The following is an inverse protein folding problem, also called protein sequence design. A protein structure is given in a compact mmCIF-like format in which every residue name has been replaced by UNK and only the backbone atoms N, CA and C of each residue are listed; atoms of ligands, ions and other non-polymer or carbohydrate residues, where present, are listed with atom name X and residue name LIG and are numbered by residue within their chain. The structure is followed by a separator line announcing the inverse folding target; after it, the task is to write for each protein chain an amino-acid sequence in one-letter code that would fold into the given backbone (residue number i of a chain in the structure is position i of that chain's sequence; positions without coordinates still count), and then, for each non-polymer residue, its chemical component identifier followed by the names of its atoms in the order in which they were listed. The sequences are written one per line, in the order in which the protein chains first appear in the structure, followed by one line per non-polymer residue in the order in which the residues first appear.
data_IF_046341748017
#
_entry.id   IF_046341748017
#
_cell.length_a   1.000
_cell.length_b   1.000
_cell.length_c   1.000
_cell.angle_alpha   90.00
_cell.angle_beta   90.00
_cell.angle_gamma   90.00
#
_symmetry.space_group_name_H-M   'P 1'
#
loop_
_entity.id
_entity.type
_entity.pdbx_description
1 polymer ?
#
# COMPACT_ATOMS: atom_id res chain seq x y z
N UNK A 1 23.66 -7.87 -23.74
CA UNK A 1 24.26 -7.73 -22.55
C UNK A 1 24.29 -6.22 -22.50
N UNK A 2 23.50 -5.66 -22.41
CA UNK A 2 23.19 -3.96 -22.07
C UNK A 2 23.05 -4.04 -20.92
N UNK A 3 23.96 -3.49 -19.89
CA UNK A 3 23.76 -3.47 -18.55
C UNK A 3 22.94 -1.91 -18.77
N UNK A 4 22.18 -1.50 -18.69
CA UNK A 4 21.73 0.04 -18.35
C UNK A 4 21.79 -0.17 -16.75
N UNK A 5 21.81 1.37 -16.90
CA UNK A 5 22.22 1.28 -15.09
C UNK A 5 20.07 1.12 -14.30
N UNK A 6 20.15 0.22 -13.83
CA UNK A 6 18.77 -0.72 -13.19
C UNK A 6 18.43 0.48 -12.16
N UNK A 7 19.24 1.54 -11.71
CA UNK A 7 18.83 2.42 -10.77
C UNK A 7 17.98 3.70 -11.31
N UNK A 8 17.29 3.61 -12.43
CA UNK A 8 16.32 4.91 -12.50
C UNK A 8 14.89 4.27 -12.72
N UNK A 9 14.10 2.92 -12.41
CA UNK A 9 13.02 2.72 -12.57
C UNK A 9 12.75 3.30 -11.24
N UNK A 10 11.32 3.95 -12.09
CA UNK A 10 10.59 4.73 -10.76
C UNK A 10 9.49 3.40 -9.95
N UNK A 11 9.52 2.41 -10.67
CA UNK A 11 9.16 1.14 -9.95
C UNK A 11 9.76 -0.27 -10.32
N UNK A 12 10.36 -0.50 -9.67
CA UNK A 12 10.88 -2.31 -10.16
C UNK A 12 10.10 -2.97 -9.62
N UNK A 13 8.89 -3.57 -11.07
CA UNK A 13 7.96 -4.52 -11.17
C UNK A 13 6.72 -4.21 -9.65
N UNK A 14 6.57 -3.26 -9.06
CA UNK A 14 6.09 -2.50 -7.77
C UNK A 14 4.60 -2.28 -8.46
N UNK A 15 3.64 -2.36 -8.27
CA UNK A 15 1.95 -1.74 -8.88
C UNK A 15 1.96 -0.75 -7.93
N UNK A 16 2.57 0.18 -8.03
CA UNK A 16 2.15 1.48 -7.48
C UNK A 16 2.04 2.96 -8.89
N UNK A 17 1.30 3.64 -8.36
CA UNK A 17 0.49 4.81 -8.77
C UNK A 17 1.89 5.28 -9.62
N UNK A 18 3.45 5.12 -9.83
CA UNK A 18 4.46 5.21 -10.84
C UNK A 18 4.11 4.36 -11.83
N UNK A 19 3.25 3.80 -11.93
CA UNK A 19 3.55 2.31 -12.92
C UNK A 19 3.03 2.67 -14.23
N UNK A 20 1.76 3.69 -13.98
CA UNK A 20 1.56 4.76 -15.68
C UNK A 20 1.85 5.14 -15.95
N UNK A 21 3.68 5.52 -16.07
CA UNK A 21 4.49 6.20 -16.61
C UNK A 21 4.31 7.51 -16.65
N UNK A 22 3.81 8.11 -15.31
CA UNK A 22 3.96 9.28 -15.19
C UNK A 22 5.21 10.21 -15.03
N UNK A 23 5.94 10.68 -16.08
CA UNK A 23 6.96 11.89 -16.45
C UNK A 23 8.14 11.52 -15.29
N UNK A 24 9.02 12.01 -15.56
CA UNK A 24 11.08 12.02 -14.80
C UNK A 24 10.86 11.54 -13.48
N UNK A 25 11.53 10.61 -13.42
CA UNK A 25 12.01 10.42 -12.07
C UNK A 25 11.92 11.14 -11.16
N UNK A 26 13.12 12.36 -11.47
CA UNK A 26 13.77 13.57 -10.76
C UNK A 26 12.47 14.43 -10.10
N UNK A 27 11.50 14.75 -10.85
CA UNK A 27 9.99 15.80 -10.32
C UNK A 27 9.14 14.60 -9.55
N UNK A 28 9.56 13.42 -10.18
CA UNK A 28 8.03 13.04 -9.68
C UNK A 28 8.52 12.25 -7.96
N UNK A 29 9.73 11.90 -7.81
CA UNK A 29 10.30 11.66 -6.45
C UNK A 29 10.24 12.75 -5.34
N UNK A 30 10.12 13.90 -5.89
CA UNK A 30 9.82 14.84 -4.78
C UNK A 30 8.49 15.30 -4.50
N UNK A 31 7.69 15.14 -5.45
CA UNK A 31 6.32 15.25 -5.55
C UNK A 31 5.82 14.07 -4.64
N UNK A 32 6.38 13.13 -5.39
CA UNK A 32 5.53 11.71 -4.47
C UNK A 32 5.86 12.00 -2.64
N UNK A 33 7.25 12.30 -2.30
CA UNK A 33 7.71 12.76 -0.96
C UNK A 33 6.68 13.67 -0.50
N UNK A 34 6.61 14.70 -1.09
CA UNK A 34 5.58 15.70 -0.73
C UNK A 34 3.91 15.04 -0.57
N UNK A 35 3.77 14.09 -1.11
CA UNK A 35 1.97 13.77 -1.21
C UNK A 35 2.17 13.24 -0.12
N UNK A 36 3.19 11.95 0.08
CA UNK A 36 3.27 10.90 1.16
C UNK A 36 3.38 11.70 2.44
N UNK A 37 4.49 12.89 2.67
CA UNK A 37 4.34 13.21 3.91
C UNK A 37 3.07 14.37 3.95
N UNK A 38 2.05 14.78 3.30
CA UNK A 38 0.79 15.57 3.31
C UNK A 38 0.19 14.31 4.03
N UNK A 39 -0.25 13.06 3.20
CA UNK A 39 -0.77 12.06 3.61
C UNK A 39 -0.42 11.46 5.00
N UNK A 40 0.80 11.52 5.57
CA UNK A 40 0.97 11.20 6.70
C UNK A 40 0.43 12.11 7.87
N UNK A 41 0.52 13.57 7.43
CA UNK A 41 -0.13 14.97 8.27
C UNK A 41 -1.58 14.94 8.46
N UNK A 42 -1.85 14.63 7.36
CA UNK A 42 -3.72 14.16 7.62
C UNK A 42 -4.34 13.15 8.54
N UNK A 43 -3.21 12.06 8.53
CA UNK A 43 -3.39 10.93 9.59
C UNK A 43 -2.93 11.06 10.60
N UNK A 44 -2.20 11.98 10.82
CA UNK A 44 -1.77 12.31 12.26
C UNK A 44 -2.43 13.01 12.86
N UNK A 45 -3.31 14.56 12.24
CA UNK A 45 -4.61 14.91 12.42
C UNK A 45 -5.71 14.01 12.77
N UNK A 46 -5.96 12.79 12.23
CA UNK A 46 -6.91 12.47 12.29
C UNK A 46 -6.98 11.33 13.87
N UNK A 47 -5.27 10.51 13.88
CA UNK A 47 -5.35 9.96 15.11
C UNK A 47 -5.11 11.17 16.55
N UNK A 48 -5.13 12.52 16.17
CA UNK A 48 -5.14 13.76 17.50
C UNK A 48 -6.72 13.65 17.93
N UNK A 49 -7.58 13.27 16.47
CA UNK A 49 -8.87 13.73 17.27
C UNK A 49 -9.96 12.49 17.97
N UNK A 50 -9.13 11.39 17.19
CA UNK A 50 -9.61 9.55 17.52
C UNK A 50 -8.53 8.87 18.81
N UNK A 51 -7.30 10.01 19.50
CA UNK A 51 -6.50 8.88 20.38
C UNK A 51 -7.57 8.06 21.48
N UNK A 52 -8.45 8.32 21.91
CA UNK A 52 -9.59 8.10 23.01
C UNK A 52 -9.42 6.51 21.98
N UNK A 53 -9.48 6.18 21.09
CA UNK A 53 -10.20 5.05 20.58
C UNK A 53 -9.12 4.23 20.16
N UNK A 54 -7.80 4.65 20.32
CA UNK A 54 -6.79 3.69 20.08
C UNK A 54 -6.55 2.20 20.84
N UNK A 55 -7.03 1.43 20.83
CA UNK A 55 -7.15 0.22 21.76
C UNK A 55 -5.91 -0.65 20.79
N UNK A 56 -5.68 -2.20 20.81
CA UNK A 56 -4.56 -2.22 19.78
C UNK A 56 -4.89 -2.98 18.92
N UNK A 57 -6.14 -3.22 18.29
CA UNK A 57 -6.95 -3.24 17.29
C UNK A 57 -6.71 -1.83 16.05
N UNK A 58 -7.05 -0.71 16.59
CA UNK A 58 -7.06 -0.07 15.60
C UNK A 58 -5.94 0.83 15.69
N UNK A 59 -4.67 0.24 16.63
CA UNK A 59 -3.19 0.66 16.09
C UNK A 59 -2.98 -0.08 15.24
N UNK A 60 -3.13 -1.71 15.21
CA UNK A 60 -2.85 -2.73 14.22
C UNK A 60 -3.69 -1.83 12.89
N UNK A 61 -5.00 -1.64 12.64
CA UNK A 61 -5.27 -0.73 11.50
C UNK A 61 -4.86 0.47 11.11
N UNK A 62 -4.06 1.11 12.10
CA UNK A 62 -3.05 2.74 11.63
C UNK A 62 -1.59 2.23 10.79
N UNK A 63 -0.90 0.86 11.70
CA UNK A 63 0.02 0.46 10.75
C UNK A 63 0.14 -0.57 9.95
N UNK A 64 -1.11 -0.75 9.31
CA UNK A 64 -1.61 -1.22 8.25
C UNK A 64 -1.46 -0.50 7.35
N UNK A 65 -2.20 0.40 7.51
CA UNK A 65 -2.44 1.30 6.34
C UNK A 65 -1.53 2.79 6.68
N UNK A 66 -0.82 2.68 7.22
CA UNK A 66 1.00 3.66 6.85
C UNK A 66 2.02 2.62 6.00
N UNK A 67 1.89 1.46 6.53
CA UNK A 67 2.57 0.82 5.45
C UNK A 67 1.59 0.68 4.09
N UNK A 68 0.73 0.43 3.91
CA UNK A 68 0.01 0.57 2.23
C UNK A 68 -0.01 2.10 1.92
N UNK A 69 0.13 3.00 2.56
CA UNK A 69 0.62 4.41 2.16
C UNK A 69 1.33 4.75 1.79
N UNK A 70 2.72 3.90 2.22
CA UNK A 70 4.04 3.79 1.71
C UNK A 70 4.83 3.46 0.65
N UNK A 71 3.64 2.22 0.54
CA UNK A 71 3.91 1.20 -0.54
C UNK A 71 3.15 2.36 -2.01
N UNK A 72 1.82 3.14 -1.45
CA UNK A 72 0.99 3.77 -2.68
C UNK A 72 1.71 5.38 -2.81
N UNK A 73 2.24 5.76 -2.14
CA UNK A 73 2.62 6.65 -2.96
C UNK A 73 4.82 6.98 -2.22
N UNK A 74 5.39 6.09 -1.93
CA UNK A 74 7.16 5.98 -2.08
C UNK A 74 7.01 5.65 -3.23
N UNK A 75 8.18 6.78 -4.15
CA UNK A 75 8.93 6.13 -4.80
C UNK A 75 9.91 5.21 -5.23
N UNK A 76 10.31 4.72 -5.79
CA UNK A 76 11.47 3.91 -5.73
C UNK A 76 11.03 2.11 -4.80
N UNK A 77 9.26 1.94 -4.57
CA UNK A 77 9.23 0.68 -3.99
C UNK A 77 9.87 -0.48 -4.49
N UNK A 78 10.25 -1.07 -4.26
CA UNK A 78 10.39 -2.41 -5.11
C UNK A 78 9.57 -3.44 -4.41
N UNK A 79 8.81 -4.58 -4.88
CA UNK A 79 8.40 -5.87 -4.44
C UNK A 79 8.62 -6.48 -3.28
N UNK A 80 9.40 -6.34 -2.34
CA UNK A 80 9.72 -6.95 -1.38
C UNK A 80 9.44 -6.00 -0.55
N UNK A 81 9.07 -4.82 -0.53
CA UNK A 81 8.34 -3.87 0.05
C UNK A 81 7.04 -4.13 0.68
N UNK A 82 6.23 -4.54 0.08
CA UNK A 82 5.15 -5.07 0.24
C UNK A 82 4.93 -6.30 1.03
N UNK A 83 5.60 -7.31 1.83
CA UNK A 83 5.46 -8.17 2.35
C UNK A 83 5.09 -7.43 3.88
N UNK A 84 5.92 -6.58 4.42
CA UNK A 84 5.44 -6.69 5.61
C UNK A 84 3.53 -5.68 5.72
N UNK A 85 3.43 -5.47 4.66
CA UNK A 85 1.87 -5.07 4.20
C UNK A 85 1.03 -6.04 4.31
N UNK A 86 1.24 -7.21 3.38
CA UNK A 86 0.41 -8.27 3.61
C UNK A 86 0.71 -9.20 4.30
N UNK A 87 1.46 -9.03 5.08
CA UNK A 87 2.01 -10.02 6.08
C UNK A 87 0.83 -9.69 6.93
N UNK A 88 1.05 -8.17 8.02
CA UNK A 88 0.20 -7.43 8.78
C UNK A 88 -1.26 -7.37 8.56
N UNK A 89 -1.98 -7.36 6.71
CA UNK A 89 -3.23 -7.49 6.35
C UNK A 89 -4.01 -8.62 6.96
N UNK A 90 -2.81 -9.83 6.43
CA UNK A 90 -3.31 -11.06 6.89
C UNK A 90 -3.30 -11.74 8.43
N UNK A 91 -2.65 -11.46 8.86
CA UNK A 91 -2.57 -11.10 10.56
C UNK A 91 -3.52 -10.70 11.04
N UNK A 92 -4.26 -9.55 10.84
CA UNK A 92 -5.18 -8.50 10.47
C UNK A 92 -6.54 -9.56 10.55
N UNK A 93 -6.83 -9.42 9.17
CA UNK A 93 -7.18 -10.40 8.71
C UNK A 93 -8.05 -11.96 9.57
N UNK A 94 -7.38 -12.13 9.74
CA UNK A 94 -7.20 -13.15 10.63
C UNK A 94 -7.50 -13.44 11.79
N UNK A 95 -7.27 -12.51 13.15
CA UNK A 95 -7.57 -11.92 14.11
C UNK A 95 -9.05 -11.94 14.87
N UNK A 96 -9.45 -10.72 13.62
CA UNK A 96 -10.76 -10.02 13.88
C UNK A 96 -11.40 -10.70 12.77
N UNK A 97 -10.96 -11.44 11.49
CA UNK A 97 -12.17 -12.08 10.78
C UNK A 97 -13.45 -11.44 10.34
N UNK A 98 -12.87 -9.86 9.79
CA UNK A 98 -13.42 -9.12 9.19
C UNK A 98 -13.91 -9.54 7.88
N UNK A 99 -15.11 -10.28 7.18
CA UNK A 99 -15.50 -10.58 5.74
C UNK A 99 -14.67 -9.50 4.75
N UNK A 100 -14.77 -8.35 4.71
CA UNK A 100 -14.36 -7.08 4.08
C UNK A 100 -12.59 -7.27 3.74
N UNK A 101 -12.08 -7.26 5.15
CA UNK A 101 -10.64 -7.37 5.14
C UNK A 101 -9.55 -8.74 4.86
N UNK A 102 -10.65 -10.05 5.35
CA UNK A 102 -10.32 -11.08 4.51
C UNK A 102 -10.31 -11.03 2.77
N UNK A 103 -11.40 -10.52 2.63
CA UNK A 103 -10.99 -10.35 1.24
C UNK A 103 -9.95 -9.68 0.57
N UNK A 104 -9.82 -8.15 1.16
CA UNK A 104 -8.51 -8.00 0.94
C UNK A 104 -7.26 -8.09 1.29
N UNK A 105 -7.08 -8.92 2.28
CA UNK A 105 -6.19 -10.06 2.57
C UNK A 105 -5.59 -10.84 1.23
N UNK A 106 -6.45 -11.28 0.48
CA UNK A 106 -6.71 -12.07 -0.05
C UNK A 106 -6.01 -11.97 -1.75
N UNK A 107 -6.65 -10.37 -1.80
CA UNK A 107 -6.51 -9.89 -3.03
C UNK A 107 -4.74 -9.52 -3.14
N UNK A 108 -4.21 -9.04 -1.97
CA UNK A 108 -2.97 -8.49 -2.01
C UNK A 108 -2.11 -9.69 -1.66
N UNK A 109 -2.60 -11.18 -1.11
CA UNK A 109 -1.73 -12.46 -1.17
C UNK A 109 -2.04 -13.34 -2.67
N UNK A 110 -2.49 -12.54 -3.52
CA UNK A 110 -2.59 -12.95 -4.68
C UNK A 110 -2.09 -12.04 -5.87
N UNK A 111 -1.68 -10.90 -5.86
CA UNK A 111 -1.30 -9.97 -6.08
C UNK A 111 0.78 -10.09 -5.65
N UNK A 112 0.89 -10.27 -4.22
CA UNK A 112 2.20 -11.05 -4.34
C UNK A 112 2.84 -12.23 -4.75
N UNK A 113 1.59 -13.38 -4.67
CA UNK A 113 2.29 -14.29 -5.53
C UNK A 113 2.42 -14.05 -7.11
N UNK A 114 1.63 -13.40 -7.63
CA UNK A 114 1.39 -13.09 -8.92
C UNK A 114 2.96 -11.89 -9.39
N UNK A 115 3.62 -11.16 -8.70
CA UNK A 115 4.83 -10.43 -8.89
C UNK A 115 5.61 -10.83 -8.19
N UNK A 116 5.76 -12.29 -7.37
CA UNK A 116 6.87 -12.96 -7.00
C UNK A 116 7.44 -13.57 -8.30
N UNK A 117 5.99 -14.99 -8.52
CA UNK A 117 6.25 -15.47 -9.88
C UNK A 117 6.67 -14.89 -11.33
N UNK A 118 6.67 -13.13 -11.44
CA UNK A 118 6.81 -12.79 -12.62
C UNK A 118 8.65 -12.12 -12.02
N UNK A 119 8.81 -12.61 -10.95
CA UNK A 119 10.50 -12.32 -10.09
C UNK A 119 11.46 -13.14 -10.19
N UNK A 120 10.89 -14.32 -10.11
CA UNK A 120 11.33 -15.83 -9.88
C UNK A 120 11.53 -16.59 -11.33
N UNK A 121 10.54 -16.30 -12.14
CA UNK A 121 10.49 -16.81 -13.50
C UNK A 121 11.09 -16.00 -14.71
N UNK A 122 11.46 -14.73 -14.44
CA UNK A 122 11.58 -13.82 -15.69
C UNK A 122 10.69 -13.61 -16.64
N UNK A 123 9.78 -13.81 -16.13
CA UNK A 123 8.40 -13.61 -17.49
C UNK A 123 7.59 -12.97 -16.60
N UNK A 124 6.81 -11.79 -17.48
CA UNK A 124 5.57 -11.26 -16.94
C UNK A 124 4.50 -11.54 -17.11
N UNK A 125 3.64 -12.46 -15.92
CA UNK A 125 2.12 -12.48 -15.89
C UNK A 125 1.21 -11.57 -16.09
N UNK A 126 1.04 -10.61 -15.45
CA UNK A 126 0.21 -9.66 -15.81
C UNK A 126 0.97 -7.92 -16.12
N UNK A 127 1.00 -7.28 -16.23
CA UNK A 127 1.33 -5.71 -16.48
C UNK A 127 1.49 -5.41 -14.72
N UNK A 128 2.14 -4.83 -14.33
CA UNK A 128 1.96 -4.10 -13.08
C UNK A 128 1.03 -2.89 -12.51
N UNK A 129 0.90 -2.03 -14.13
CA UNK A 129 -0.49 -1.26 -14.08
C UNK A 129 -1.72 -1.56 -13.73
N UNK A 130 -1.86 -3.07 -14.71
CA UNK A 130 -2.96 -3.91 -14.12
C UNK A 130 -3.46 -4.07 -12.35
N UNK A 131 -2.52 -4.39 -12.17
CA UNK A 131 -2.27 -4.85 -10.46
C UNK A 131 -2.73 -3.78 -9.64
N UNK A 132 -1.75 -2.72 -9.85
CA UNK A 132 -2.49 -1.19 -9.35
C UNK A 132 -3.88 -0.95 -8.69
N UNK A 133 -4.98 -1.42 -10.10
CA UNK A 133 -6.31 -1.16 -9.65
C UNK A 133 -7.08 -2.06 -8.34
N UNK A 134 -6.50 -3.15 -8.57
CA UNK A 134 -6.86 -4.19 -7.01
C UNK A 134 -6.26 -3.49 -5.82
N UNK A 135 -4.95 -2.97 -5.75
CA UNK A 135 -4.03 -2.94 -4.95
C UNK A 135 -4.73 -1.35 -4.28
N UNK A 136 -4.92 -0.76 -4.95
CA UNK A 136 -5.87 0.64 -4.66
C UNK A 136 -7.09 0.67 -4.17
N UNK A 137 -7.84 -0.46 -4.47
CA UNK A 137 -9.30 -1.11 -3.81
C UNK A 137 -8.96 -1.54 -2.65
N UNK A 138 -7.46 -1.71 -2.50
CA UNK A 138 -7.62 -2.67 -0.91
C UNK A 138 -7.29 -1.16 0.09
N UNK A 139 -6.46 -0.54 -1.12
CA UNK A 139 -5.69 0.88 0.27
C UNK A 139 -7.30 1.98 0.66
N UNK A 140 -8.21 1.48 -0.91
CA UNK A 140 -9.53 2.87 -0.39
C UNK A 140 -10.25 1.82 0.50
N UNK A 141 -10.49 0.47 0.67
CA UNK A 141 -11.44 0.18 1.73
C UNK A 141 -11.04 -0.01 3.33
N UNK A 142 -9.25 -0.44 3.64
CA UNK A 142 -8.84 -0.02 4.64
C UNK A 142 -8.44 1.44 5.28
N UNK A 143 -8.66 2.60 4.35
CA UNK A 143 -8.36 3.94 4.65
C UNK A 143 -9.95 4.66 4.86
N UNK A 144 -10.65 4.05 4.07
CA UNK A 144 -12.22 3.77 4.62
C UNK A 144 -12.79 3.63 6.25
N UNK A 145 -12.16 2.56 6.50
CA UNK A 145 -12.19 2.00 7.88
C UNK A 145 -11.62 2.62 8.48
N UNK A 146 -10.41 2.99 8.45
CA UNK A 146 -9.67 3.58 9.29
C UNK A 146 -10.45 5.11 10.06
N UNK A 147 -10.53 5.86 8.99
CA UNK A 147 -11.54 6.74 8.98
C UNK A 147 -12.33 6.67 9.42
N UNK A 148 -13.69 5.47 9.45
CA UNK A 148 -15.02 5.19 10.29
C UNK A 148 -14.25 5.33 11.86
N UNK A 149 -13.36 3.95 11.67
CA UNK A 149 -12.87 3.69 12.92
C UNK A 149 -12.45 5.12 14.43
N UNK A 150 -11.82 6.39 13.28
CA UNK A 150 -11.62 7.04 14.18
C UNK A 150 -12.08 8.66 14.19
N UNK A 151 -12.63 8.82 12.99
CA UNK A 151 -13.92 10.10 13.29
C UNK A 151 -15.26 10.01 13.24
N UNK A 152 -16.02 8.66 13.15
CA UNK A 152 -17.83 8.94 13.32
C UNK A 152 -17.49 8.45 14.93
N UNK A 153 -18.27 9.50 15.43
CA UNK A 153 -18.88 9.35 16.64
C UNK A 153 -20.40 8.34 16.27
N UNK A 154 -20.32 7.24 17.21
CA UNK A 154 -21.01 6.94 17.47
C UNK A 154 -22.12 7.77 18.38
N UNK A 155 -22.52 8.42 17.89
CA UNK A 155 -23.68 8.67 19.50
C UNK A 155 -24.75 7.75 19.37
#
# INVERSE_FOLDING_TARGET
LQVTHDTDSVTRNMPNLYSFGLADYYVLKTAGILIAAAVFFAAFLWVLKGRERLDLKNLMLLCLWTLLTAVMFLPGMHERYDYPSSLLLSVYALAYREKKILLCALIVNLIDLMTYCSFLFYTTLLPPDLLVLPYLFVYLQVTLKLRHVLLDREV
#
